data_IF_812336370150
#
_entry.id   IF_812336370150
#
_cell.length_a   1.000
_cell.length_b   1.000
_cell.length_c   1.000
_cell.angle_alpha   90.00
_cell.angle_beta   90.00
_cell.angle_gamma   90.00
#
_symmetry.space_group_name_H-M   'P 1'
#
loop_
_entity.id
_entity.type
_entity.pdbx_description
1 polymer ?
#
# COMPACT_ATOMS: atom_id res chain seq x y z
N UNK A 1 -11.52 -8.30 -9.18
CA UNK A 1 -10.64 -6.88 -9.11
C UNK A 1 -8.93 -7.18 -8.98
N UNK A 2 -8.39 -6.01 -9.52
CA UNK A 2 -7.04 -6.52 -9.63
C UNK A 2 -6.29 -5.51 -8.67
N UNK A 3 -5.19 -5.61 -7.70
CA UNK A 3 -4.46 -4.52 -6.72
C UNK A 3 -3.16 -4.95 -6.84
N UNK A 4 -2.18 -3.97 -6.57
CA UNK A 4 -1.32 -4.17 -6.43
C UNK A 4 -0.56 -2.86 -5.37
N UNK A 5 0.36 -3.71 -4.41
CA UNK A 5 1.12 -2.83 -3.73
C UNK A 5 2.36 -2.49 -4.14
N UNK A 6 2.71 -1.46 -3.96
CA UNK A 6 4.33 -0.93 -5.26
C UNK A 6 4.92 -0.06 -4.10
N UNK A 7 6.18 0.11 -3.28
CA UNK A 7 6.78 0.83 -2.88
C UNK A 7 7.72 1.16 -4.00
N UNK A 8 7.49 2.39 -4.37
CA UNK A 8 7.68 3.17 -5.25
C UNK A 8 9.62 3.37 -5.42
N UNK A 9 9.91 3.62 -4.16
CA UNK A 9 11.00 4.19 -3.96
C UNK A 9 11.36 5.54 -3.95
N UNK A 10 11.33 6.43 -2.82
CA UNK A 10 11.47 7.50 -2.63
C UNK A 10 12.93 8.37 -3.43
N UNK A 11 12.63 9.03 -4.31
CA UNK A 11 13.35 9.93 -5.01
C UNK A 11 14.33 10.85 -4.58
N UNK A 12 15.20 10.42 -3.77
CA UNK A 12 16.33 11.35 -3.19
C UNK A 12 17.55 12.00 -4.76
N UNK A 13 17.42 11.21 -5.62
CA UNK A 13 18.49 11.32 -6.56
C UNK A 13 20.05 10.30 -6.19
N UNK A 14 19.85 9.49 -5.46
CA UNK A 14 20.95 8.91 -4.90
C UNK A 14 21.04 7.34 -5.55
N UNK A 15 20.01 6.91 -6.09
CA UNK A 15 20.05 5.55 -6.63
C UNK A 15 20.65 5.12 -7.97
N UNK A 16 21.39 5.97 -8.59
CA UNK A 16 22.39 6.32 -9.26
C UNK A 16 21.89 5.56 -10.59
N UNK A 17 22.18 4.92 -11.41
CA UNK A 17 21.07 4.00 -12.57
C UNK A 17 19.76 3.80 -12.09
N UNK A 18 19.35 3.71 -10.98
CA UNK A 18 17.87 3.14 -10.88
C UNK A 18 17.49 4.54 -9.81
N UNK A 19 18.09 6.47 -10.45
CA UNK A 19 17.50 6.90 -10.02
C UNK A 19 15.87 7.28 -10.62
N UNK A 20 14.67 7.90 -10.15
CA UNK A 20 13.73 7.83 -10.30
C UNK A 20 13.25 7.99 -11.83
N UNK A 21 14.05 9.05 -12.37
CA UNK A 21 13.86 9.54 -13.64
C UNK A 21 13.96 8.35 -14.98
N UNK A 22 14.99 7.14 -14.43
CA UNK A 22 15.30 6.18 -15.30
C UNK A 22 14.26 5.17 -14.84
N UNK A 23 13.57 5.27 -13.92
CA UNK A 23 12.59 4.15 -13.58
C UNK A 23 11.18 4.37 -14.52
N UNK A 24 10.98 5.40 -13.82
CA UNK A 24 9.70 6.11 -15.30
C UNK A 24 9.29 5.69 -16.03
N UNK A 25 10.05 5.44 -17.18
CA UNK A 25 9.66 4.69 -18.49
C UNK A 25 9.08 3.04 -17.95
N UNK A 26 9.32 2.49 -17.42
CA UNK A 26 9.32 1.11 -16.76
C UNK A 26 8.19 1.01 -16.31
N UNK A 27 8.10 1.97 -15.06
CA UNK A 27 7.27 1.47 -14.38
C UNK A 27 5.34 2.54 -15.13
N UNK A 28 5.59 3.16 -15.93
CA UNK A 28 4.62 3.76 -16.69
C UNK A 28 4.21 2.40 -17.84
N UNK A 29 5.22 1.87 -18.08
CA UNK A 29 5.37 0.57 -19.22
C UNK A 29 4.04 -1.01 -18.65
N UNK A 30 4.94 -0.80 -17.23
CA UNK A 30 4.40 -2.07 -16.48
C UNK A 30 2.78 -1.78 -16.34
N UNK A 31 2.86 -0.64 -15.64
CA UNK A 31 1.11 0.06 -14.98
C UNK A 31 0.16 -0.24 -16.23
N UNK A 32 0.38 0.21 -17.35
CA UNK A 32 -0.02 -0.06 -18.45
C UNK A 32 -0.63 -1.35 -19.03
N UNK A 33 0.66 -1.78 -18.91
CA UNK A 33 0.22 -3.14 -19.35
C UNK A 33 -0.80 -4.16 -18.63
N UNK A 34 -0.53 -3.72 -17.18
CA UNK A 34 -1.01 -4.93 -16.26
C UNK A 34 -2.35 -4.31 -15.81
N UNK A 35 -2.73 -2.86 -16.02
CA UNK A 35 -3.99 -2.36 -15.60
C UNK A 35 -4.33 -2.66 -14.09
N UNK A 36 -3.75 -2.80 -13.05
CA UNK A 36 -4.69 -2.84 -11.71
C UNK A 36 -5.94 -2.14 -11.58
N UNK A 37 -7.07 -2.49 -11.25
CA UNK A 37 -7.73 -1.59 -10.58
C UNK A 37 -7.68 -0.33 -9.61
N UNK A 38 -6.78 -0.92 -8.51
CA UNK A 38 -5.89 0.06 -7.59
C UNK A 38 -4.22 -0.16 -7.43
N UNK A 39 -3.74 0.17 -6.95
CA UNK A 39 -2.41 0.35 -6.93
C UNK A 39 -2.15 1.06 -5.61
N UNK A 40 -1.47 0.74 -4.27
CA UNK A 40 -1.21 1.26 -2.99
C UNK A 40 0.36 1.65 -3.07
N UNK A 41 0.54 2.66 -3.89
CA UNK A 41 2.09 3.48 -3.50
C UNK A 41 2.32 3.50 -2.40
N UNK A 42 3.76 3.34 -2.24
CA UNK A 42 4.44 4.05 -0.98
C UNK A 42 5.61 4.77 -1.34
N UNK A 43 6.09 5.52 -0.76
CA UNK A 43 7.88 6.25 -1.03
C UNK A 43 6.60 7.72 -1.86
N UNK A 44 5.82 8.10 -2.12
CA UNK A 44 5.63 8.96 -3.00
C UNK A 44 5.86 10.33 -2.44
N UNK A 45 7.35 11.07 -3.07
CA UNK A 45 7.36 12.29 -2.93
C UNK A 45 6.50 13.12 -3.39
N UNK A 46 6.44 14.85 -3.43
CA UNK A 46 5.04 15.51 -3.61
C UNK A 46 5.32 15.88 -5.41
N UNK A 47 6.24 15.59 -5.74
CA UNK A 47 6.76 15.76 -7.09
C UNK A 47 6.28 14.50 -8.14
N UNK A 48 6.36 13.23 -7.22
CA UNK A 48 6.70 11.76 -7.72
C UNK A 48 4.79 11.77 -7.52
N UNK A 49 4.13 12.43 -6.79
CA UNK A 49 1.96 12.47 -7.08
C UNK A 49 2.23 13.35 -7.97
N UNK A 50 2.39 14.59 -8.46
CA UNK A 50 2.47 14.57 -9.40
C UNK A 50 2.61 14.36 -10.70
N UNK A 51 3.56 13.60 -10.79
CA UNK A 51 4.04 12.51 -11.80
C UNK A 51 2.73 11.75 -11.94
N UNK A 52 2.50 10.91 -11.14
CA UNK A 52 1.63 9.72 -11.27
C UNK A 52 0.18 10.82 -11.80
N UNK A 53 -0.54 11.35 -11.26
CA UNK A 53 -1.55 11.78 -11.40
C UNK A 53 -1.41 12.40 -13.02
N UNK A 54 -0.09 12.95 -13.45
CA UNK A 54 -0.14 13.57 -15.48
C UNK A 54 -0.44 11.82 -16.17
N UNK A 55 0.80 10.98 -15.54
CA UNK A 55 0.72 9.98 -16.66
C UNK A 55 0.07 8.79 -16.71
N UNK A 56 -0.62 8.82 -15.54
CA UNK A 56 -1.85 7.73 -15.29
C UNK A 56 -3.11 8.32 -15.76
N UNK A 57 -3.41 8.50 -16.73
CA UNK A 57 -4.57 9.34 -17.85
C UNK A 57 -5.52 8.15 -16.74
N UNK A 58 -5.65 7.55 -16.95
CA UNK A 58 -6.97 6.65 -16.82
C UNK A 58 -7.33 6.31 -14.89
N UNK A 59 -6.66 6.83 -14.68
CA UNK A 59 -6.65 6.84 -12.76
C UNK A 59 -6.91 8.47 -12.22
N UNK A 60 -7.33 7.80 -11.07
CA UNK A 60 -7.51 9.16 -10.11
C UNK A 60 -5.94 8.71 -9.02
N UNK A 61 -5.76 9.66 -8.82
CA UNK A 61 -4.78 9.48 -7.57
C UNK A 61 -4.73 10.14 -6.26
N UNK A 62 -4.62 9.85 -5.25
CA UNK A 62 -5.00 10.64 -3.59
C UNK A 62 -4.25 9.88 -2.30
N UNK A 63 -4.01 10.68 -1.74
CA UNK A 63 -3.14 10.83 -0.92
C UNK A 63 -2.54 12.24 -0.21
N UNK A 64 -2.07 12.22 0.81
CA UNK A 64 -1.11 13.51 1.61
C UNK A 64 -0.07 13.49 2.19
N UNK A 65 0.65 14.07 1.71
CA UNK A 65 2.34 13.89 2.89
C UNK A 65 2.12 13.63 3.83
N UNK A 66 2.61 13.16 4.63
CA UNK A 66 3.02 12.59 6.22
C UNK A 66 3.42 13.70 6.90
N UNK A 67 4.40 14.75 6.51
CA UNK A 67 5.01 15.60 7.45
C UNK A 67 3.69 16.46 8.45
N UNK A 68 3.90 17.51 8.59
CA UNK A 68 3.16 18.73 9.70
C UNK A 68 2.72 19.54 8.38
N UNK A 69 3.19 19.35 7.70
CA UNK A 69 3.40 20.45 6.79
C UNK A 69 2.23 20.24 5.61
N UNK A 70 1.52 18.90 5.96
CA UNK A 70 1.47 17.60 4.71
C UNK A 70 2.15 17.08 3.13
N UNK A 71 3.34 17.73 3.61
CA UNK A 71 4.44 17.66 2.76
C UNK A 71 5.08 16.03 2.65
N UNK A 72 6.16 15.92 2.44
CA UNK A 72 7.02 14.50 2.58
C UNK A 72 6.46 13.51 1.62
N UNK A 73 6.64 12.21 1.62
CA UNK A 73 6.19 10.88 1.30
C UNK A 73 4.87 10.70 1.66
N UNK A 74 3.81 9.86 0.90
CA UNK A 74 2.62 10.11 0.91
C UNK A 74 1.82 8.24 0.92
N UNK A 75 1.42 7.82 1.35
CA UNK A 75 0.56 6.95 1.14
C UNK A 75 -0.58 7.00 -0.29
N UNK A 76 -0.16 7.23 -1.36
CA UNK A 76 -0.70 7.02 -1.93
C UNK A 76 -1.52 6.05 -3.52
N UNK A 77 -3.31 5.88 -3.22
CA UNK A 77 -4.04 5.27 -4.23
C UNK A 77 -3.90 6.13 -5.10
N UNK A 78 -3.61 4.78 -6.48
CA UNK A 78 -3.87 5.04 -7.72
C UNK A 78 -5.20 4.11 -7.96
N UNK A 79 -6.80 4.93 -8.70
CA UNK A 79 -7.37 3.77 -8.74
C UNK A 79 -8.38 3.95 -10.25
N UNK A 80 -8.88 3.30 -11.07
CA UNK A 80 -9.30 3.09 -11.88
C UNK A 80 -10.47 3.93 -12.51
N UNK A 81 -10.53 4.88 -12.92
CA UNK A 81 -11.63 5.98 -13.17
C UNK A 81 -13.09 5.06 -13.59
N UNK A 82 -12.57 4.11 -14.82
CA UNK A 82 -13.87 3.38 -15.33
C UNK A 82 -14.47 1.97 -14.45
N UNK A 83 -13.76 1.85 -13.39
CA UNK A 83 -13.68 0.74 -12.54
C UNK A 83 -14.43 0.60 -11.32
N UNK A 84 -13.95 2.08 -10.38
CA UNK A 84 -13.91 2.13 -9.09
C UNK A 84 -14.62 3.68 -8.64
N UNK A 85 -15.48 3.94 -7.85
CA UNK A 85 -16.05 5.30 -8.12
C UNK A 85 -15.36 5.19 -6.11
N UNK A 86 -14.82 6.76 -5.94
CA UNK A 86 -14.52 6.59 -4.56
C UNK A 86 -15.62 7.21 -3.60
N UNK A 87 -16.09 7.29 -2.16
CA UNK A 87 -17.04 6.85 -1.63
C UNK A 87 -16.66 7.75 -0.66
N UNK A 88 -15.80 7.34 0.04
CA UNK A 88 -14.84 7.93 0.92
C UNK A 88 -13.64 7.65 0.99
N UNK A 89 -12.43 8.61 1.72
CA UNK A 89 -11.66 8.29 2.14
C UNK A 89 -11.07 9.21 3.13
N UNK A 90 -9.67 8.63 4.02
CA UNK A 90 -9.35 9.73 5.37
C UNK A 90 -8.03 9.52 5.23
N UNK A 91 -6.65 9.91 5.20
CA UNK A 91 -5.26 9.79 6.13
C UNK A 91 -5.05 10.49 7.15
N UNK A 92 -4.72 8.62 7.81
CA UNK A 92 -4.60 9.18 9.69
C UNK A 92 -3.10 8.93 9.87
N UNK A 93 -2.19 9.05 11.09
CA UNK A 93 -1.37 9.17 11.62
C UNK A 93 -1.19 7.85 12.31
N UNK A 94 -0.18 7.10 12.34
CA UNK A 94 -0.09 6.05 13.25
C UNK A 94 0.96 6.49 14.44
N UNK A 95 -0.26 6.84 15.71
CA UNK A 95 0.40 7.69 16.51
C UNK A 95 -0.87 7.58 17.69
N UNK A 96 -0.33 7.88 18.90
CA UNK A 96 -1.81 8.72 19.60
C UNK A 96 -2.48 9.30 19.28
N UNK A 97 -2.11 10.37 18.37
CA UNK A 97 -2.97 11.32 18.20
C UNK A 97 -3.06 11.31 16.86
N UNK A 98 -3.95 10.36 16.22
CA UNK A 98 -3.87 9.89 14.42
C UNK A 98 -4.43 11.30 13.50
N UNK A 99 -5.69 12.44 14.30
CA UNK A 99 -5.46 12.97 13.74
C UNK A 99 -4.76 14.77 13.30
N UNK A 100 -3.43 14.36 14.16
CA UNK A 100 -2.48 15.59 14.15
C UNK A 100 -1.74 15.39 12.79
N UNK A 101 -1.41 15.79 11.92
CA UNK A 101 -0.32 15.88 10.91
C UNK A 101 1.45 15.55 11.75
N UNK A 102 1.88 14.95 10.79
CA UNK A 102 3.15 14.82 11.39
C UNK A 102 3.39 14.22 12.61
N UNK A 103 2.55 13.34 13.41
CA UNK A 103 2.47 12.93 14.49
C UNK A 103 3.14 11.88 14.56
N UNK A 104 3.84 11.39 16.04
CA UNK A 104 4.58 9.80 15.61
C UNK A 104 4.47 9.05 17.15
N UNK A 105 4.97 7.80 16.84
CA UNK A 105 4.59 7.18 18.39
C UNK A 105 6.30 7.26 18.75
N UNK A 106 6.78 8.03 20.39
CA UNK A 106 7.89 7.79 21.06
C UNK A 106 9.17 7.16 20.41
N UNK A 107 8.86 5.73 20.16
CA UNK A 107 10.40 4.70 19.29
C UNK A 107 9.72 4.86 18.09
N UNK A 108 9.35 5.17 17.49
CA UNK A 108 9.74 5.49 15.79
C UNK A 108 10.75 6.74 15.07
N UNK A 109 10.93 6.20 13.93
CA UNK A 109 11.84 7.07 13.45
C UNK A 109 11.12 8.39 13.50
N UNK A 110 12.61 9.24 12.65
CA UNK A 110 12.15 10.86 12.82
C UNK A 110 11.40 10.66 11.96
N UNK A 111 10.64 9.27 11.08
CA UNK A 111 9.75 9.92 9.76
C UNK A 111 8.27 9.24 10.69
N UNK A 112 7.27 10.41 10.36
CA UNK A 112 5.87 10.42 10.34
C UNK A 112 5.48 9.08 9.55
N UNK A 113 4.36 8.30 10.20
CA UNK A 113 3.86 6.91 9.41
C UNK A 113 2.56 7.51 9.19
N UNK A 114 1.86 7.08 8.17
CA UNK A 114 0.32 7.17 7.72
C UNK A 114 -0.16 5.94 7.25
N UNK A 115 -1.50 5.98 7.45
CA UNK A 115 -2.44 4.92 6.81
C UNK A 115 -3.47 5.48 5.74
N UNK A 116 -3.16 5.37 4.80
CA UNK A 116 -4.74 6.29 3.78
C UNK A 116 -5.69 4.69 3.34
N UNK A 117 -7.02 5.38 3.95
CA UNK A 117 -8.20 4.84 3.82
C UNK A 117 -8.90 4.89 2.81
N UNK A 118 -9.43 4.00 1.94
CA UNK A 118 -10.50 4.38 0.94
C UNK A 118 -11.22 3.61 0.82
N UNK A 119 -13.18 4.04 0.83
CA UNK A 119 -13.90 3.16 0.85
C UNK A 119 -14.31 3.33 -0.83
N UNK A 120 -14.13 2.12 -1.79
CA UNK A 120 -14.93 2.08 -3.24
C UNK A 120 -15.82 1.32 -3.53
N UNK A 121 -16.94 1.64 -4.51
CA UNK A 121 -17.70 0.64 -5.03
C UNK A 121 -17.09 0.34 -6.73
N UNK A 122 -16.89 -0.83 -6.77
CA UNK A 122 -16.81 -1.18 -7.94
C UNK A 122 -17.71 -1.33 -9.08
N UNK A 123 -17.76 -0.37 -10.51
CA UNK A 123 -19.10 -0.02 -10.78
C UNK A 123 -19.51 -0.86 -11.75
N UNK A 124 -18.92 -1.99 -12.20
CA UNK A 124 -19.20 -3.36 -13.03
C UNK A 124 -19.61 -4.41 -11.93
N UNK A 125 -19.31 -4.75 -11.10
CA UNK A 125 -20.06 -5.98 -10.04
C UNK A 125 -20.83 -5.64 -9.02
N UNK A 126 -20.82 -3.84 -8.65
CA UNK A 126 -21.49 -3.17 -7.93
C UNK A 126 -21.47 -3.52 -6.01
N UNK A 127 -20.21 -3.81 -5.91
CA UNK A 127 -19.96 -3.97 -4.59
C UNK A 127 -19.02 -2.86 -4.08
N UNK A 128 -19.22 -2.58 -2.64
CA UNK A 128 -18.51 -1.99 -1.71
C UNK A 128 -17.12 -2.34 -1.41
N UNK A 129 -16.33 -2.19 -1.16
CA UNK A 129 -14.93 -2.48 -0.16
C UNK A 129 -14.47 -1.35 0.04
N UNK A 130 -13.44 -1.44 1.00
CA UNK A 130 -12.25 -0.53 1.76
C UNK A 130 -10.71 -1.29 0.81
N UNK A 131 -9.82 -0.39 1.23
CA UNK A 131 -8.29 -0.72 1.02
C UNK A 131 -7.76 0.52 1.56
N UNK A 132 -7.24 0.11 2.36
CA UNK A 132 -6.22 0.38 3.47
C UNK A 132 -4.55 0.23 2.68
N UNK A 133 -3.86 1.58 2.80
CA UNK A 133 -2.35 1.61 2.10
C UNK A 133 -1.65 2.16 3.10
N UNK A 134 -0.77 1.32 3.70
CA UNK A 134 0.08 1.82 4.47
C UNK A 134 1.62 1.60 4.41
N UNK A 135 2.38 2.27 5.41
CA UNK A 135 3.96 1.71 4.99
C UNK A 135 4.52 2.09 6.75
N UNK A 136 4.56 0.80 7.08
CA UNK A 136 5.00 1.21 8.93
C UNK A 136 6.42 1.09 8.76
N UNK A 137 6.78 1.50 10.22
CA UNK A 137 8.36 2.57 10.63
C UNK A 137 9.39 1.47 10.25
N UNK A 138 10.58 1.81 9.64
CA UNK A 138 11.50 1.18 9.59
C UNK A 138 12.71 0.78 10.76
N UNK A 139 12.91 1.19 11.68
CA UNK A 139 13.47 1.42 13.15
C UNK A 139 12.42 0.55 14.07
N UNK A 140 11.62 1.14 14.31
CA UNK A 140 10.81 0.89 15.51
C UNK A 140 10.03 -0.12 15.50
N UNK A 141 10.14 -1.47 16.32
CA UNK A 141 9.39 -2.82 16.04
C UNK A 141 8.79 -2.05 16.89
N UNK A 142 8.37 -1.78 17.99
CA UNK A 142 7.06 -1.35 18.98
C UNK A 142 6.41 -0.65 18.30
N UNK A 143 6.78 0.67 17.32
CA UNK A 143 6.14 1.59 17.01
C UNK A 143 5.04 1.01 15.64
N UNK A 144 5.55 -0.17 14.94
CA UNK A 144 5.35 -1.14 13.64
C UNK A 144 4.05 -2.09 14.64
N UNK A 145 4.21 -2.49 15.84
CA UNK A 145 3.33 -3.35 15.97
C UNK A 145 2.07 -2.28 16.83
N UNK A 146 2.33 -1.70 17.12
CA UNK A 146 1.20 -0.33 17.49
C UNK A 146 0.63 0.25 16.32
N UNK A 147 1.46 1.28 15.25
CA UNK A 147 0.63 0.93 14.13
C UNK A 147 0.04 0.44 13.56
N UNK A 148 0.45 -1.03 13.35
CA UNK A 148 -0.57 -2.58 13.25
C UNK A 148 -1.73 -2.20 13.96
N UNK A 149 -1.65 -2.31 15.28
CA UNK A 149 -2.79 -2.84 15.85
C UNK A 149 -3.62 -1.65 15.35
N UNK A 150 -2.99 -0.52 15.35
CA UNK A 150 -3.98 0.67 15.19
C UNK A 150 -5.00 0.67 14.11
N UNK A 151 -4.37 0.22 12.66
CA UNK A 151 -4.83 0.12 11.65
C UNK A 151 -6.25 -0.91 12.22
N UNK A 152 -6.01 -2.07 12.36
CA UNK A 152 -6.58 -3.15 12.67
C UNK A 152 -7.79 -3.04 13.71
N UNK A 153 -7.21 -2.29 14.68
CA UNK A 153 -8.53 -1.85 15.76
C UNK A 153 -9.58 -0.56 15.15
N UNK A 154 -8.56 -0.13 14.09
CA UNK A 154 -9.66 1.21 13.66
C UNK A 154 -10.92 0.34 12.73
N UNK A 155 -10.09 -1.03 12.02
CA UNK A 155 -11.02 -1.81 10.94
C UNK A 155 -11.82 -2.61 11.45
N UNK A 156 -11.97 -3.00 13.15
CA UNK A 156 -12.98 -3.47 13.39
C UNK A 156 -14.43 -2.53 13.94
N UNK A 157 -13.96 -1.10 14.16
CA UNK A 157 -15.01 -0.62 14.06
C UNK A 157 -15.24 0.47 13.08
N UNK A 158 -15.24 0.51 11.89
CA UNK A 158 -15.01 1.38 10.59
C UNK A 158 -15.97 2.39 10.94
N UNK A 159 -16.19 3.31 10.70
CA UNK A 159 -17.34 4.78 10.85
C UNK A 159 -18.08 4.26 9.88
N UNK A 160 -17.73 3.93 8.78
CA UNK A 160 -18.67 3.85 7.64
C UNK A 160 -18.68 1.86 6.90
N UNK A 161 -19.52 1.87 6.45
CA UNK A 161 -19.40 0.81 6.05
C UNK A 161 -18.74 -0.40 6.27
N UNK A 162 -19.39 -1.29 7.78
CA UNK A 162 -18.59 -1.80 8.67
C UNK A 162 -18.29 -3.06 8.30
N UNK A 163 -18.85 -3.49 7.30
CA UNK A 163 -18.94 -5.11 7.21
C UNK A 163 -18.67 -5.53 5.71
N UNK A 164 -17.77 -4.23 5.13
CA UNK A 164 -17.51 -4.34 3.57
C UNK A 164 -15.98 -5.21 3.43
N UNK A 165 -15.76 -5.71 2.36
CA UNK A 165 -14.54 -6.79 2.19
C UNK A 165 -13.44 -5.59 2.21
N UNK A 166 -12.55 -6.29 2.57
CA UNK A 166 -11.21 -5.24 3.01
C UNK A 166 -10.05 -5.66 3.02
N UNK A 167 -9.15 -4.56 2.23
CA UNK A 167 -7.60 -5.08 1.47
C UNK A 167 -6.86 -4.00 2.69
N UNK A 168 -5.84 -4.56 3.25
CA UNK A 168 -4.78 -3.78 3.86
C UNK A 168 -3.38 -4.32 2.74
N UNK A 169 -2.84 -2.97 2.51
CA UNK A 169 -1.40 -3.44 1.40
C UNK A 169 -0.85 -2.23 1.79
N UNK A 170 0.33 -2.69 1.39
CA UNK A 170 1.74 -1.62 2.34
C UNK A 170 3.00 -2.95 2.53
N UNK A 171 4.35 -1.88 2.26
CA UNK A 171 5.44 -2.18 3.12
C UNK A 171 5.19 -1.97 4.96
N UNK A 172 5.15 -3.44 5.08
CA UNK A 172 5.22 -3.97 6.98
C UNK A 172 6.42 -3.46 7.41
N UNK A 173 7.71 -3.02 6.66
CA UNK A 173 9.07 -2.92 7.08
C UNK A 173 9.35 -4.31 8.01
N UNK A 174 8.75 -5.67 8.23
CA UNK A 174 8.85 -6.60 9.07
C UNK A 174 8.18 -7.80 7.95
N UNK A 175 9.27 -9.08 8.63
CA UNK A 175 8.68 -10.05 8.12
C UNK A 175 7.86 -10.56 8.46
N UNK A 176 6.83 -11.89 8.14
CA UNK A 176 5.59 -12.35 8.88
C UNK A 176 5.41 -12.61 9.97
N UNK A 177 6.72 -13.56 10.03
CA UNK A 177 7.03 -14.04 11.87
C UNK A 177 7.63 -13.20 13.06
N UNK A 178 7.57 -12.21 12.21
CA UNK A 178 8.48 -11.07 13.11
C UNK A 178 7.46 -10.84 14.08
N UNK A 179 7.64 -10.82 15.62
CA UNK A 179 7.00 -10.28 16.60
C UNK A 179 6.05 -9.57 16.72
N UNK A 180 6.46 -8.25 15.96
CA UNK A 180 5.56 -7.18 15.72
C UNK A 180 4.15 -7.44 14.71
N UNK A 181 4.47 -8.68 13.84
CA UNK A 181 3.43 -9.01 13.58
C UNK A 181 2.40 -9.80 13.76
N UNK A 182 2.20 -9.94 15.11
CA UNK A 182 1.92 -10.68 15.80
C UNK A 182 0.22 -10.63 16.13
N UNK A 183 -0.22 -9.34 15.74
CA UNK A 183 -1.31 -9.06 15.75
C UNK A 183 -2.42 -8.82 14.78
N UNK A 184 -1.75 -9.15 13.81
CA UNK A 184 -2.14 -10.03 12.00
C UNK A 184 -2.59 -11.38 12.55
N UNK A 185 -1.16 -12.20 13.04
CA UNK A 185 -1.89 -13.72 12.73
C UNK A 185 -2.72 -13.97 14.20
N UNK A 186 -3.33 -12.89 15.09
CA UNK A 186 -4.70 -13.05 15.67
C UNK A 186 -5.84 -12.77 15.00
N UNK A 187 -5.25 -12.00 14.10
CA UNK A 187 -6.83 -10.97 13.20
C UNK A 187 -7.86 -12.35 12.26
N UNK A 188 -8.60 -11.70 11.58
CA UNK A 188 -9.48 -12.33 10.69
C UNK A 188 -8.73 -11.67 9.26
N UNK A 189 -7.66 -11.18 8.94
CA UNK A 189 -7.28 -10.92 7.95
C UNK A 189 -5.83 -12.08 7.35
N UNK A 190 -6.35 -12.69 6.11
CA UNK A 190 -5.60 -13.80 5.45
C UNK A 190 -4.27 -12.50 4.96
N UNK A 191 -2.64 -13.18 4.90
CA UNK A 191 -2.14 -12.75 3.98
C UNK A 191 -2.44 -13.13 2.60
N UNK A 192 -2.65 -12.74 2.27
CA UNK A 192 -2.63 -13.83 0.67
C UNK A 192 -0.94 -13.70 -0.30
N UNK A 193 -0.24 -12.95 0.17
CA UNK A 193 1.40 -12.43 -0.47
C UNK A 193 2.26 -13.62 0.52
N UNK A 194 1.53 -14.54 1.28
CA UNK A 194 2.25 -15.76 1.71
C UNK A 194 2.85 -16.66 1.43
N UNK A 195 3.84 -16.52 1.29
CA UNK A 195 4.94 -17.69 0.12
C UNK A 195 5.36 -17.14 -1.35
N UNK A 196 5.09 -15.63 -1.66
CA UNK A 196 5.62 -14.71 -2.41
C UNK A 196 6.89 -14.45 -2.87
N UNK A 197 8.09 -14.89 -1.20
CA UNK A 197 9.08 -14.46 -1.02
C UNK A 197 9.91 -13.28 -0.82
N UNK A 198 11.23 -12.99 -1.50
CA UNK A 198 11.48 -11.57 -1.56
C UNK A 198 10.75 -10.54 -1.85
N UNK A 199 10.57 -9.33 -1.71
CA UNK A 199 9.89 -8.52 -2.04
C UNK A 199 10.72 -7.28 -2.24
N UNK A 200 11.67 -7.20 -1.33
CA UNK A 200 12.77 -5.82 -1.30
C UNK A 200 13.96 -6.74 -1.28
N UNK A 201 14.19 -6.03 -2.57
CA UNK A 201 16.09 -6.74 -2.55
C UNK A 201 17.16 -5.43 -2.61
N UNK A 202 17.00 -4.11 -2.78
CA UNK A 202 17.61 -3.06 -2.28
C UNK A 202 18.83 -2.46 -3.58
N UNK A 203 18.11 -2.85 -4.82
CA UNK A 203 19.34 -2.78 -5.87
C UNK A 203 20.34 -4.22 -5.69
N UNK A 204 20.06 -5.07 -4.84
CA UNK A 204 20.85 -5.95 -4.84
C UNK A 204 21.83 -5.39 -3.82
N UNK A 205 21.88 -4.24 -3.00
CA UNK A 205 23.19 -3.70 -2.50
C UNK A 205 22.57 -4.32 -0.45
N UNK A 206 21.44 -4.82 -0.26
CA UNK A 206 21.10 -4.76 0.73
C UNK A 206 20.62 -6.17 0.97
N UNK A 207 20.14 -6.80 2.65
CA UNK A 207 20.21 -8.11 2.66
C UNK A 207 18.33 -8.29 2.11
N UNK A 208 18.27 -9.29 1.03
CA UNK A 208 16.81 -9.30 0.25
C UNK A 208 15.48 -9.65 1.98
N UNK A 209 14.56 -8.98 2.32
CA UNK A 209 13.27 -9.67 2.28
C UNK A 209 12.16 -10.15 1.74
N UNK A 210 11.08 -10.26 2.61
CA UNK A 210 9.50 -10.42 2.32
C UNK A 210 8.77 -9.11 3.12
N UNK A 211 8.54 -8.04 2.79
CA UNK A 211 8.09 -7.49 3.26
C UNK A 211 6.93 -5.95 2.87
N UNK A 212 6.68 -6.63 1.76
CA UNK A 212 5.81 -6.00 1.33
C UNK A 212 4.38 -7.34 1.01
N UNK A 213 3.04 -6.31 1.58
CA UNK A 213 2.03 -7.56 1.90
C UNK A 213 0.18 -7.01 1.20
N UNK A 214 -0.58 -7.84 1.03
CA UNK A 214 -1.86 -7.76 0.55
C UNK A 214 -2.35 -8.58 1.36
N UNK A 215 -3.07 -7.73 2.28
CA UNK A 215 -3.77 -8.73 3.59
C UNK A 215 -5.55 -8.53 3.26
N UNK A 216 -6.22 -9.50 3.15
CA UNK A 216 -7.47 -9.56 2.92
C UNK A 216 -8.38 -10.08 3.78
N UNK A 217 -9.60 -9.38 4.12
CA UNK A 217 -10.63 -10.23 4.47
C UNK A 217 -12.00 -10.05 3.82
N UNK A 218 -13.06 -10.64 3.41
CA UNK A 218 -14.10 -11.05 2.90
C UNK A 218 -13.73 -11.19 1.11
N UNK A 219 -12.74 -10.85 1.02
CA UNK A 219 -11.57 -11.65 0.04
C UNK A 219 -11.03 -13.07 -0.51
N UNK A 220 -11.98 -13.51 -1.80
CA UNK A 220 -10.89 -15.14 -1.84
C UNK A 220 -9.75 -14.37 -2.93
N UNK A 221 -8.40 -14.82 -2.79
CA UNK A 221 -7.48 -14.92 -3.46
C UNK A 221 -7.96 -15.79 -4.88
N UNK A 222 -7.51 -14.92 -5.87
CA UNK A 222 -7.50 -16.22 -7.46
C UNK A 222 -5.83 -16.27 -7.75
N UNK A 223 -5.06 -15.39 -7.48
CA UNK A 223 -3.85 -15.69 -7.94
C UNK A 223 -3.17 -14.34 -7.18
N UNK A 224 -1.91 -14.39 -7.08
CA UNK A 224 -0.48 -13.18 -6.84
C UNK A 224 0.57 -13.52 -7.71
N UNK A 225 1.13 -12.35 -7.95
CA UNK A 225 1.97 -12.06 -8.99
C UNK A 225 3.38 -11.56 -8.10
N UNK A 226 4.06 -11.13 -8.23
CA UNK A 226 5.34 -10.33 -8.15
C UNK A 226 6.41 -10.02 -9.40
N UNK A 227 6.70 -8.55 -9.72
CA UNK A 227 6.71 -7.71 -10.66
C UNK A 227 8.13 -7.46 -10.60
N UNK A 228 8.90 -8.67 -11.15
CA UNK A 228 10.42 -8.06 -11.92
C UNK A 228 11.29 -8.09 -12.47
N UNK A 229 10.65 -7.43 -13.50
CA UNK A 229 10.81 -6.23 -14.40
C UNK A 229 12.17 -5.83 -13.97
N UNK A 230 13.11 -5.82 -14.96
CA UNK A 230 14.68 -5.10 -15.15
C UNK A 230 14.61 -4.78 -16.33
N UNK A 231 15.02 -3.85 -17.00
CA UNK A 231 16.02 -3.56 -18.14
C UNK A 231 17.24 -2.68 -18.17
N UNK A 232 18.24 -3.49 -18.68
CA UNK A 232 19.82 -3.15 -18.44
C UNK A 232 20.22 -2.38 -17.44
N UNK A 233 20.00 -3.36 -15.89
CA UNK A 233 20.20 -3.27 -14.36
C UNK A 233 19.19 -2.24 -14.14
N UNK A 234 18.23 -1.11 -14.64
CA UNK A 234 17.07 -0.57 -14.07
C UNK A 234 15.54 -1.46 -13.83
N UNK A 235 15.54 -1.18 -12.58
CA UNK A 235 14.48 -2.18 -11.49
C UNK A 235 13.42 -1.21 -11.64
N UNK A 236 12.44 -1.98 -11.39
CA UNK A 236 11.31 -0.99 -11.09
C UNK A 236 11.00 -0.15 -9.85
N UNK A 237 11.80 -0.58 -9.09
CA UNK A 237 12.01 -0.47 -7.31
C UNK A 237 13.06 -0.83 -6.84
N UNK A 238 13.81 -0.56 -5.85
CA UNK A 238 14.27 -1.46 -4.87
C UNK A 238 13.62 -2.57 -4.30
N UNK A 239 12.16 -2.26 -4.30
CA UNK A 239 11.42 -2.85 -4.21
C UNK A 239 10.96 -3.95 -5.18
N UNK A 240 10.28 -5.16 -5.41
CA UNK A 240 9.15 -6.25 -6.17
C UNK A 240 7.83 -5.77 -5.96
N UNK A 241 6.94 -4.87 -6.68
CA UNK A 241 5.95 -4.57 -6.61
C UNK A 241 5.24 -6.38 -6.56
N UNK A 242 3.88 -6.62 -6.15
CA UNK A 242 3.39 -7.38 -5.67
C UNK A 242 1.51 -7.10 -5.99
N UNK A 243 1.29 -7.78 -6.57
CA UNK A 243 -0.40 -7.82 -7.47
C UNK A 243 -0.94 -8.61 -7.42
N UNK A 244 -1.89 -8.71 -6.92
CA UNK A 244 -3.42 -9.92 -6.22
C UNK A 244 -4.81 -9.44 -7.21
N UNK A 245 -5.27 -10.67 -7.48
CA UNK A 245 -6.30 -11.19 -8.40
C UNK A 245 -7.36 -11.30 -7.36
N UNK A 246 -8.07 -10.32 -6.29
CA UNK A 246 -9.56 -10.72 -6.09
C UNK A 246 -10.41 -10.71 -6.34
N UNK A 247 -11.50 -11.70 -5.65
CA UNK A 247 -12.76 -11.81 -6.03
C UNK A 247 -13.77 -11.79 -4.56
N UNK A 248 -14.65 -10.80 -4.37
CA UNK A 248 -15.34 -10.48 -2.95
C UNK A 248 -16.08 -12.05 -2.99
N UNK A 249 -15.89 -12.46 -1.43
CA UNK A 249 -16.82 -13.33 -0.80
C UNK A 249 -18.21 -12.98 -0.62
N UNK A 250 -19.57 -12.99 -1.68
CA UNK A 250 -20.64 -12.62 -0.84
C UNK A 250 -20.84 -12.88 -0.09
N UNK A 251 -21.45 -13.00 0.91
CA UNK A 251 -22.09 -13.99 2.27
C UNK A 251 -23.43 -13.41 1.51
N UNK A 252 -23.89 -14.84 1.20
CA UNK A 252 -25.38 -15.14 0.66
C UNK A 252 -26.87 -14.71 1.76
N UNK A 253 -26.21 -14.41 3.19
CA UNK A 253 -27.07 -13.52 3.96
C UNK A 253 -27.62 -12.19 3.38
N UNK A 254 -28.83 -11.99 2.93
CA UNK A 254 -29.29 -10.75 2.77
C UNK A 254 -29.60 -9.74 3.83
N UNK A 255 -29.31 -8.42 2.74
CA UNK A 255 -29.31 -7.36 3.72
C UNK A 255 -30.44 -7.19 4.08
#
# INVERSE_FOLDING_TARGET
MKLATFNIRCDYGEDGENNFCFRKPLILEKLRRERPDAVCFQEVRPHVAVWLKEALEGYYVIGCGRSETLEDEQMTIAYRKDRLNLIAMETFWLSETPSVPGSRYPDQSICPRTATEAVFENLEEKYVFRVVNTHLDHEGAGARARGLGQILGKLERPALFPQVPTVIAGDMNAEADSPEMAALRGSSYRNVTEGIGVTYHGFGRDVPCGIDYILTRGFACEGVEKWTEERDGVYLSDHYPVCAALRPVMNTGGF
#
